data_IF_609882993742
#
_entry.id   IF_609882993742
#
_cell.length_a   1.000
_cell.length_b   1.000
_cell.length_c   1.000
_cell.angle_alpha   90.00
_cell.angle_beta   90.00
_cell.angle_gamma   90.00
#
_symmetry.space_group_name_H-M   'P 1'
#
loop_
_entity.id
_entity.type
_entity.pdbx_description
1 polymer ?
#
# COMPACT_ATOMS: atom_id res chain seq x y z
N UNK A 1 5.96 1.70 23.88
CA UNK A 1 5.62 2.44 22.91
C UNK A 1 4.74 1.39 22.06
N UNK A 2 3.77 2.32 21.26
CA UNK A 2 2.87 1.81 20.52
C UNK A 2 3.41 1.27 19.09
N UNK A 3 2.76 0.36 18.47
CA UNK A 3 3.18 -0.49 16.91
C UNK A 3 3.16 0.70 16.02
N UNK A 4 4.02 0.73 15.19
CA UNK A 4 3.49 1.30 14.02
C UNK A 4 3.74 0.98 12.66
N UNK A 5 2.90 1.24 12.04
CA UNK A 5 2.37 1.15 10.59
C UNK A 5 2.37 1.86 9.80
N UNK A 6 3.87 1.63 9.05
CA UNK A 6 4.06 2.62 7.63
C UNK A 6 2.87 2.01 6.36
N UNK A 7 2.22 3.05 6.04
CA UNK A 7 1.25 2.71 4.97
C UNK A 7 1.31 3.63 3.79
N UNK A 8 1.94 2.83 2.75
CA UNK A 8 2.28 3.75 1.52
C UNK A 8 1.17 3.95 0.57
N UNK A 9 0.65 4.81 0.55
CA UNK A 9 -0.61 5.52 -0.10
C UNK A 9 -0.58 5.99 -1.80
N UNK A 10 -1.26 5.66 -2.79
CA UNK A 10 -1.54 6.04 -3.78
C UNK A 10 -1.80 8.04 -3.86
N UNK A 11 -2.14 8.28 -3.45
CA UNK A 11 -2.97 9.54 -3.19
C UNK A 11 -3.47 10.34 -2.00
N UNK A 12 -2.88 11.74 -1.83
CA UNK A 12 -3.09 12.46 -0.43
C UNK A 12 -4.53 12.60 -0.74
N UNK A 13 -4.91 13.38 0.68
CA UNK A 13 -6.16 13.47 1.34
C UNK A 13 -7.33 12.68 0.58
N UNK A 14 -7.29 11.35 0.53
CA UNK A 14 -8.02 10.15 -0.05
C UNK A 14 -8.11 9.09 0.68
N UNK A 15 -8.92 9.40 2.00
CA UNK A 15 -9.31 8.32 3.06
C UNK A 15 -8.18 7.79 3.96
N UNK A 16 -7.35 8.81 4.17
CA UNK A 16 -6.36 8.15 4.88
C UNK A 16 -6.78 8.43 6.58
N UNK A 17 -8.49 9.54 6.84
CA UNK A 17 -8.70 9.59 8.25
C UNK A 17 -9.47 8.07 8.44
N UNK A 18 -9.55 6.98 7.81
CA UNK A 18 -10.34 5.89 7.63
C UNK A 18 -9.51 5.05 8.81
N UNK A 19 -8.23 5.26 7.68
CA UNK A 19 -7.14 4.19 8.45
C UNK A 19 -6.64 4.76 10.34
N UNK A 20 -6.53 6.19 10.24
CA UNK A 20 -6.31 6.33 11.18
C UNK A 20 -7.43 6.33 12.31
N UNK A 21 -8.83 6.59 11.96
CA UNK A 21 -9.87 6.50 12.85
C UNK A 21 -9.61 4.86 13.39
N UNK A 22 -9.78 4.24 12.97
CA UNK A 22 -9.27 2.41 12.97
C UNK A 22 -8.26 2.33 13.76
N UNK A 23 -6.74 3.00 13.50
CA UNK A 23 -6.00 2.64 14.56
C UNK A 23 -6.04 3.17 15.54
N UNK A 24 -7.10 3.90 16.07
CA UNK A 24 -7.06 4.66 17.57
C UNK A 24 -8.11 3.92 18.24
N UNK A 25 -8.94 2.58 17.55
CA UNK A 25 -9.96 2.02 18.10
C UNK A 25 -9.57 0.70 18.96
N UNK A 26 -8.28 0.38 18.39
CA UNK A 26 -7.39 -0.71 18.64
C UNK A 26 -6.21 -0.36 20.24
N UNK A 27 -6.66 -1.54 20.61
CA UNK A 27 -6.13 -1.90 22.44
C UNK A 27 -4.54 -2.66 22.11
N UNK A 28 -3.06 -1.87 22.27
CA UNK A 28 -2.65 -1.04 22.30
C UNK A 28 -3.22 0.18 20.82
N UNK A 29 -3.64 1.45 20.96
CA UNK A 29 -3.83 2.24 19.92
C UNK A 29 -2.28 2.44 18.63
N UNK A 30 -2.77 1.80 17.63
CA UNK A 30 -1.67 1.80 16.84
C UNK A 30 -1.39 3.32 16.01
N UNK A 31 0.39 2.93 16.48
CA UNK A 31 0.64 4.60 15.59
C UNK A 31 0.15 4.19 13.48
N UNK A 32 0.33 5.83 13.20
CA UNK A 32 0.22 5.30 11.75
C UNK A 32 1.08 6.64 10.72
N UNK A 33 1.88 5.87 9.84
CA UNK A 33 2.96 6.85 9.58
C UNK A 33 2.64 6.96 7.55
N UNK A 34 2.22 7.65 6.45
CA UNK A 34 1.86 7.56 5.81
C UNK A 34 3.18 7.94 4.50
N UNK A 35 3.31 7.74 3.83
CA UNK A 35 4.33 8.11 2.68
C UNK A 35 3.49 7.67 1.55
N UNK A 36 3.66 8.20 0.07
CA UNK A 36 3.05 8.59 -0.87
C UNK A 36 3.77 8.07 -2.17
N UNK A 37 3.68 7.29 -2.64
CA UNK A 37 3.55 7.01 -4.44
C UNK A 37 3.59 7.91 -5.62
N UNK A 38 4.85 8.55 -6.13
CA UNK A 38 4.79 9.03 -6.84
C UNK A 38 4.03 8.67 -8.62
N UNK A 39 2.82 9.51 -8.29
CA UNK A 39 2.10 8.99 -9.98
C UNK A 39 3.19 8.88 -11.22
N UNK A 40 4.38 10.14 -11.12
CA UNK A 40 5.38 10.20 -12.12
C UNK A 40 4.93 11.21 -12.74
N UNK A 41 6.00 12.03 -13.85
CA UNK A 41 5.98 12.80 -14.53
C UNK A 41 4.97 12.77 -15.57
N UNK A 42 4.13 13.74 -15.73
CA UNK A 42 2.84 14.01 -16.88
C UNK A 42 1.76 13.33 -16.46
N UNK A 43 1.62 12.76 -15.31
CA UNK A 43 0.08 12.26 -15.06
C UNK A 43 -0.62 13.40 -14.01
N UNK A 44 -1.46 14.27 -14.10
CA UNK A 44 -1.42 15.38 -13.49
C UNK A 44 -3.43 14.87 -12.30
N UNK A 45 -3.85 14.03 -13.48
CA UNK A 45 -5.39 13.55 -13.38
C UNK A 45 -5.57 11.88 -14.03
N UNK A 46 -5.36 11.10 -13.11
CA UNK A 46 -5.37 9.73 -13.62
C UNK A 46 -7.09 9.73 -14.79
N UNK A 47 -8.01 10.57 -14.39
CA UNK A 47 -9.38 10.34 -14.99
C UNK A 47 -9.43 11.08 -16.55
N UNK A 48 -7.53 11.58 -16.65
CA UNK A 48 -7.69 12.13 -17.55
C UNK A 48 -7.64 11.49 -18.72
N UNK A 49 -6.55 10.55 -18.46
CA UNK A 49 -6.53 9.49 -19.10
C UNK A 49 -7.24 8.88 -20.06
N UNK A 50 -7.25 7.88 -21.13
CA UNK A 50 -7.90 6.99 -22.00
C UNK A 50 -8.07 5.52 -20.83
N UNK A 51 -8.25 4.56 -21.49
CA UNK A 51 -8.59 3.48 -20.94
C UNK A 51 -7.18 2.72 -20.72
N UNK A 52 -5.99 2.65 -21.94
CA UNK A 52 -5.07 2.10 -21.95
C UNK A 52 -3.85 2.74 -20.84
N UNK A 53 -4.23 4.53 -21.10
CA UNK A 53 -3.54 5.08 -20.27
C UNK A 53 -3.40 5.42 -18.71
N UNK A 54 -5.02 4.67 -17.85
CA UNK A 54 -5.24 4.63 -16.99
C UNK A 54 -4.50 3.11 -16.24
N UNK A 55 -4.45 1.79 -17.04
CA UNK A 55 -4.25 1.13 -17.23
C UNK A 55 -2.68 0.87 -16.65
N UNK A 56 -2.09 1.21 -17.68
CA UNK A 56 -0.40 1.74 -17.89
C UNK A 56 -0.23 2.76 -16.16
N UNK A 57 -0.71 3.72 -15.91
CA UNK A 57 -0.58 4.45 -14.96
C UNK A 57 -0.65 3.36 -13.32
N UNK A 58 -1.39 3.22 -13.58
CA UNK A 58 -2.02 2.15 -12.23
C UNK A 58 -1.13 1.01 -12.49
N UNK A 59 -0.70 0.60 -13.10
CA UNK A 59 0.50 -0.76 -13.19
C UNK A 59 1.83 0.25 -13.00
N UNK A 60 2.20 0.83 -13.29
CA UNK A 60 3.37 1.61 -12.90
C UNK A 60 3.38 2.30 -11.67
N UNK A 61 2.29 3.08 -11.08
CA UNK A 61 2.42 2.99 -9.35
C UNK A 61 2.59 2.59 -8.97
N UNK A 62 2.30 1.32 -9.29
CA UNK A 62 2.46 0.09 -8.20
C UNK A 62 3.85 -0.62 -8.31
N UNK A 63 4.74 -0.35 -8.92
CA UNK A 63 6.18 -1.46 -9.45
C UNK A 63 6.77 -0.98 -8.54
N UNK A 64 7.38 -2.32 -7.60
CA UNK A 64 8.49 -2.23 -7.03
C UNK A 64 8.87 -1.51 -6.28
N UNK A 65 10.01 -1.24 -7.43
CA UNK A 65 10.75 0.17 -7.60
C UNK A 65 10.16 1.23 -6.82
N UNK A 66 8.87 1.83 -7.46
CA UNK A 66 8.34 2.98 -7.13
C UNK A 66 7.76 2.79 -5.09
N UNK A 67 7.45 1.50 -5.52
CA UNK A 67 6.75 1.45 -3.48
C UNK A 67 8.18 1.92 -2.82
N UNK A 68 9.33 0.62 -3.03
CA UNK A 68 10.63 0.74 -2.42
C UNK A 68 11.01 2.64 -2.62
N UNK A 69 10.98 3.36 -3.44
CA UNK A 69 11.70 4.61 -2.94
C UNK A 69 10.50 5.41 -2.68
N UNK A 70 9.51 5.57 -2.42
CA UNK A 70 8.56 6.12 -1.48
C UNK A 70 8.78 5.60 0.03
N UNK A 71 9.47 4.62 0.33
CA UNK A 71 10.21 4.20 1.55
C UNK A 71 11.03 5.19 2.60
N UNK A 72 11.44 5.97 1.32
CA UNK A 72 12.50 7.05 2.15
C UNK A 72 11.87 7.81 3.16
N UNK A 73 10.37 8.39 2.67
CA UNK A 73 10.04 8.99 3.23
C UNK A 73 8.92 8.81 4.79
N UNK A 74 9.49 7.75 5.56
CA UNK A 74 9.06 6.90 6.45
C UNK A 74 9.82 7.64 8.01
N UNK A 75 9.27 8.41 8.16
CA UNK A 75 10.21 9.12 9.76
C UNK A 75 8.80 9.42 10.38
N UNK A 76 8.90 8.51 12.23
CA UNK A 76 10.28 7.35 12.27
C UNK A 76 9.64 6.44 11.09
N UNK A 77 10.72 5.21 11.07
CA UNK A 77 10.73 4.34 10.60
C UNK A 77 9.44 3.11 10.95
N UNK A 78 8.64 2.37 10.40
CA UNK A 78 7.65 1.60 10.76
C UNK A 78 8.24 0.37 11.39
N UNK A 79 7.47 -0.61 12.05
CA UNK A 79 7.27 -1.86 12.55
C UNK A 79 6.88 -2.67 11.63
N UNK A 80 5.79 -2.63 10.55
CA UNK A 80 5.58 -3.40 9.72
C UNK A 80 5.26 -2.37 8.60
N UNK A 81 5.06 -2.37 7.34
CA UNK A 81 4.74 -1.76 5.79
C UNK A 81 3.28 -2.71 5.39
N UNK A 82 2.56 -1.72 5.01
CA UNK A 82 1.67 -1.82 3.87
C UNK A 82 1.01 -1.23 2.25
N UNK A 83 1.45 -1.66 1.77
CA UNK A 83 0.83 -0.61 0.48
C UNK A 83 -0.86 -0.76 0.14
N UNK A 84 -1.15 0.47 0.45
CA UNK A 84 -3.09 0.65 0.82
C UNK A 84 -3.80 0.77 -1.12
N UNK A 85 -3.25 -0.09 -2.05
CA UNK A 85 -3.80 0.19 -3.32
C UNK A 85 -4.21 -1.23 -3.35
N UNK A 86 -5.03 -1.85 -4.21
CA UNK A 86 -5.70 -3.10 -4.56
C UNK A 86 -5.45 -2.96 -5.98
N UNK A 87 -5.89 -1.64 -6.94
CA UNK A 87 -6.32 -1.94 -7.99
C UNK A 87 -4.59 -2.14 -8.59
N UNK A 88 -3.59 -1.57 -8.34
CA UNK A 88 -2.53 -1.54 -8.02
C UNK A 88 -2.19 -2.87 -7.92
N UNK A 89 -2.50 -3.48 -7.05
CA UNK A 89 -1.71 -5.14 -7.13
C UNK A 89 -2.65 -5.96 -7.88
N UNK A 90 -3.68 -5.46 -8.28
CA UNK A 90 -4.33 -6.66 -8.97
C UNK A 90 -4.28 -6.61 -10.99
N UNK A 91 -3.69 -5.36 -11.16
CA UNK A 91 -2.89 -5.09 -12.48
C UNK A 91 -1.36 -6.25 -12.53
N UNK A 92 -0.93 -6.74 -11.25
CA UNK A 92 -0.14 -7.51 -11.47
C UNK A 92 -0.25 -9.08 -11.45
N UNK A 93 -1.43 -9.42 -10.49
CA UNK A 93 -1.93 -10.83 -10.04
C UNK A 93 -1.18 -11.06 -8.96
N UNK A 94 -1.54 -11.96 -7.86
CA UNK A 94 -1.05 -12.54 -6.70
C UNK A 94 0.38 -12.57 -6.61
N UNK A 95 0.81 -13.18 -7.61
CA UNK A 95 2.52 -13.09 -7.57
C UNK A 95 3.13 -12.11 -7.55
N UNK A 96 2.06 -11.05 -8.34
CA UNK A 96 2.86 -9.61 -8.39
C UNK A 96 2.62 -9.01 -7.06
N UNK A 97 1.36 -9.06 -6.49
CA UNK A 97 0.98 -8.63 -4.99
C UNK A 97 2.06 -8.88 -3.70
N UNK A 98 2.43 -10.41 -3.54
CA UNK A 98 3.63 -10.62 -3.23
C UNK A 98 4.71 -10.19 -3.62
N UNK A 99 5.35 -9.93 -4.88
CA UNK A 99 6.66 -9.25 -5.27
C UNK A 99 6.81 -7.79 -4.71
N UNK A 100 5.82 -7.07 -4.75
CA UNK A 100 5.56 -6.14 -3.92
C UNK A 100 5.75 -6.22 -2.33
N UNK A 101 5.22 -6.86 -1.42
CA UNK A 101 5.48 -6.89 -0.31
C UNK A 101 7.19 -7.62 -0.22
N UNK A 102 7.05 -8.55 -0.80
CA UNK A 102 8.82 -8.92 -0.62
C UNK A 102 9.99 -8.42 -0.62
N UNK A 103 9.63 -7.27 -1.94
CA UNK A 103 10.51 -5.72 -2.34
C UNK A 103 10.65 -5.22 -1.17
N UNK A 104 9.55 -4.56 -0.64
CA UNK A 104 9.15 -3.40 0.69
C UNK A 104 9.94 -4.46 2.33
N UNK A 105 9.58 -5.62 1.88
CA UNK A 105 10.34 -6.28 3.50
C UNK A 105 11.79 -6.96 3.13
N UNK A 106 11.99 -7.01 2.30
CA UNK A 106 13.83 -7.10 2.06
C UNK A 106 14.53 -5.70 2.34
N UNK A 107 14.07 -4.47 1.85
CA UNK A 107 14.19 -3.02 2.04
C UNK A 107 14.28 -2.72 3.82
N UNK A 108 13.11 -3.54 3.88
CA UNK A 108 12.94 -2.28 5.15
C UNK A 108 13.35 -3.48 6.35
N UNK A 109 13.78 -4.41 6.08
CA UNK A 109 13.84 -5.43 7.13
C UNK A 109 12.40 -5.58 8.20
N UNK A 110 11.53 -5.58 7.58
CA UNK A 110 10.20 -5.30 8.27
C UNK A 110 9.08 -6.07 7.63
N UNK A 111 8.08 -6.76 8.21
CA UNK A 111 7.21 -7.87 7.58
C UNK A 111 6.35 -6.60 6.54
N UNK A 112 6.35 -6.65 5.39
CA UNK A 112 4.91 -6.10 4.52
C UNK A 112 4.05 -6.43 4.00
N UNK A 113 2.79 -6.04 3.55
CA UNK A 113 1.66 -6.56 2.89
C UNK A 113 1.35 -5.64 2.61
N UNK A 114 -0.28 -5.32 1.83
CA UNK A 114 -0.78 -4.66 0.81
C UNK A 114 -2.34 -4.98 1.37
N UNK A 115 -2.56 -3.63 0.43
CA UNK A 115 -4.49 -4.39 0.88
C UNK A 115 -4.96 -5.39 -0.26
N UNK A 116 -4.57 -6.02 -1.08
CA UNK A 116 -4.87 -7.59 -1.64
C UNK A 116 -4.39 -8.38 -0.98
N UNK A 117 -3.20 -8.39 -0.16
CA UNK A 117 -2.73 -9.94 0.38
C UNK A 117 -3.54 -10.00 1.99
N UNK A 118 -4.23 -8.57 2.22
CA UNK A 118 -5.20 -8.51 3.37
C UNK A 118 -6.18 -9.14 3.01
N UNK A 119 -6.67 -9.11 2.04
CA UNK A 119 -8.25 -9.14 0.98
C UNK A 119 -8.14 -11.14 1.14
N UNK A 120 -7.25 -11.65 1.02
CA UNK A 120 -6.98 -12.55 1.28
C UNK A 120 -6.91 -13.61 2.28
N UNK A 121 -6.03 -13.00 3.52
CA UNK A 121 -6.08 -12.90 4.85
C UNK A 121 -7.78 -13.09 5.72
N UNK A 122 -8.27 -12.03 4.81
CA UNK A 122 -9.64 -11.54 5.80
C UNK A 122 -10.93 -12.70 5.19
N UNK A 123 -11.05 -12.97 3.81
CA UNK A 123 -11.20 -14.39 3.22
C UNK A 123 -11.21 -15.54 4.03
N UNK A 124 -10.11 -16.01 4.21
CA UNK A 124 -9.63 -16.93 4.97
C UNK A 124 -9.70 -17.21 6.50
N UNK A 125 -9.92 -15.79 7.07
CA UNK A 125 -10.11 -15.99 8.49
C UNK A 125 -11.65 -16.03 8.71
N UNK A 126 -12.84 -15.55 7.25
CA UNK A 126 -14.19 -15.58 7.33
C UNK A 126 -14.71 -17.35 6.92
N UNK A 127 -13.84 -18.17 6.96
CA UNK A 127 -14.08 -18.89 6.45
C UNK A 127 -14.57 -19.07 4.48
N UNK A 128 -14.22 -18.12 3.99
CA UNK A 128 -14.51 -18.04 2.52
C UNK A 128 -13.80 -18.43 1.11
N UNK A 129 -12.80 -18.65 2.04
CA UNK A 129 -12.06 -19.31 0.89
C UNK A 129 -11.92 -20.90 0.63
N UNK A 130 -12.93 -21.01 -0.32
CA UNK A 130 -13.50 -22.67 -0.55
C UNK A 130 -12.32 -23.52 -0.87
#
# INVERSE_FOLDING_TARGET
>A
MSPRIGLLYPTRDCGEDDFAALCRRLDPAIDLGFAYVDWGPGIGRVDELDAAGKTAAVRELGAPSRLTAATEDFAPAPDVVSWACSSCSFTRGLDGAREQADALSALLGVPASSTSLAYLTALARLDLDG
#
